data_IF_190650011766
#
_entry.id   IF_190650011766
#
_cell.length_a   1.000
_cell.length_b   1.000
_cell.length_c   1.000
_cell.angle_alpha   90.00
_cell.angle_beta   90.00
_cell.angle_gamma   90.00
#
_symmetry.space_group_name_H-M   'P 1'
#
loop_
_entity.id
_entity.type
_entity.pdbx_description
1 polymer ?
#
# COMPACT_ATOMS: atom_id res chain seq x y z
N UNK A 1 -17.90 12.70 8.94
CA UNK A 1 -17.21 13.18 10.37
C UNK A 1 -17.75 14.69 10.67
N UNK A 2 -17.84 15.74 10.36
CA UNK A 2 -18.56 17.06 11.08
C UNK A 2 -20.03 16.83 11.32
N UNK A 3 -20.73 16.39 10.34
CA UNK A 3 -21.80 16.17 10.60
C UNK A 3 -22.40 14.71 11.23
N UNK A 4 -21.58 14.04 11.76
CA UNK A 4 -22.09 12.94 12.29
C UNK A 4 -22.12 13.23 14.17
N UNK A 5 -20.77 14.27 14.27
CA UNK A 5 -21.07 15.11 15.71
C UNK A 5 -22.02 15.78 16.09
N UNK A 6 -22.39 16.94 15.59
CA UNK A 6 -23.56 17.66 15.32
C UNK A 6 -24.60 17.07 16.02
N UNK A 7 -25.26 15.86 15.12
CA UNK A 7 -26.03 14.68 15.54
C UNK A 7 -26.52 14.78 17.15
N UNK A 8 -25.03 13.94 17.17
CA UNK A 8 -24.89 13.40 18.83
C UNK A 8 -24.80 14.44 19.56
N UNK A 9 -24.34 16.09 19.43
CA UNK A 9 -24.37 17.52 20.31
C UNK A 9 -26.12 17.39 20.42
N UNK A 10 -26.66 17.28 19.72
CA UNK A 10 -28.38 17.47 19.63
C UNK A 10 -28.84 16.81 20.57
N UNK A 11 -28.71 15.46 20.21
CA UNK A 11 -29.85 13.97 20.67
C UNK A 11 -29.28 14.37 22.41
N UNK A 12 -27.61 14.10 23.01
CA UNK A 12 -27.31 14.56 24.05
C UNK A 12 -28.16 15.68 24.87
N UNK A 13 -28.20 17.21 23.82
CA UNK A 13 -28.85 18.09 24.74
C UNK A 13 -30.49 18.00 24.72
N UNK A 14 -30.90 17.04 23.96
CA UNK A 14 -32.67 16.74 24.33
C UNK A 14 -32.70 16.09 25.22
N UNK A 15 -32.03 14.99 25.44
CA UNK A 15 -31.53 14.22 26.83
C UNK A 15 -31.87 14.68 28.12
N UNK A 16 -30.92 15.34 28.11
CA UNK A 16 -30.41 16.39 29.09
C UNK A 16 -31.45 17.08 29.15
N UNK A 17 -32.11 17.91 28.22
CA UNK A 17 -33.49 18.95 28.50
C UNK A 17 -34.47 17.96 29.18
N UNK A 18 -34.79 16.82 28.87
CA UNK A 18 -36.14 16.02 29.77
C UNK A 18 -35.50 15.57 30.71
N UNK A 19 -34.13 15.22 30.81
CA UNK A 19 -34.20 14.59 32.44
C UNK A 19 -34.19 15.63 33.70
N UNK A 20 -33.68 16.88 32.90
CA UNK A 20 -33.68 18.12 34.32
C UNK A 20 -35.25 18.43 34.83
N UNK A 21 -36.23 18.21 33.59
CA UNK A 21 -37.81 18.23 33.75
C UNK A 21 -37.94 17.22 35.07
N UNK A 22 -37.72 16.34 34.66
CA UNK A 22 -38.23 15.23 35.51
C UNK A 22 -37.58 15.20 37.16
N UNK A 23 -36.07 16.08 37.16
CA UNK A 23 -35.63 15.85 38.43
C UNK A 23 -36.27 17.17 39.18
N UNK A 24 -37.09 18.10 38.46
CA UNK A 24 -37.81 19.17 39.06
C UNK A 24 -39.25 18.78 40.01
N UNK A 25 -39.65 17.92 39.78
CA UNK A 25 -41.13 17.20 39.98
C UNK A 25 -40.90 16.27 41.13
N UNK A 26 -39.46 15.78 41.21
CA UNK A 26 -39.16 14.52 42.07
C UNK A 26 -39.23 15.26 43.69
N UNK A 27 -39.46 13.97 44.53
CA UNK A 27 -39.30 14.33 45.83
C UNK A 27 -38.08 14.40 46.51
N UNK A 28 -37.52 15.24 47.18
CA UNK A 28 -35.71 15.74 47.47
C UNK A 28 -34.60 14.74 47.45
N UNK A 29 -35.45 13.21 48.42
CA UNK A 29 -34.42 11.76 48.35
C UNK A 29 -33.64 11.69 47.05
N UNK A 30 -34.73 11.66 45.99
CA UNK A 30 -34.57 10.88 44.38
C UNK A 30 -33.64 11.86 43.67
N UNK A 31 -33.79 13.33 43.82
CA UNK A 31 -32.90 14.54 43.40
C UNK A 31 -31.55 14.15 43.75
N UNK A 32 -31.27 13.90 45.25
CA UNK A 32 -29.88 13.87 46.14
C UNK A 32 -29.13 12.57 45.02
N UNK A 33 -30.51 11.39 45.26
CA UNK A 33 -29.49 9.94 44.72
C UNK A 33 -28.87 10.39 43.19
N UNK A 34 -30.10 11.08 42.30
CA UNK A 34 -29.59 10.97 40.74
C UNK A 34 -28.27 12.17 40.60
N UNK A 35 -28.32 13.06 41.69
CA UNK A 35 -26.66 14.06 41.46
C UNK A 35 -25.68 12.79 41.62
N UNK A 36 -26.19 12.29 42.38
CA UNK A 36 -24.93 11.50 42.89
C UNK A 36 -24.35 10.53 42.47
N UNK A 37 -25.11 9.58 41.38
CA UNK A 37 -25.15 8.56 40.35
C UNK A 37 -24.54 9.42 39.33
N UNK A 38 -25.10 10.65 39.08
CA UNK A 38 -24.38 11.35 37.62
C UNK A 38 -22.67 11.36 37.96
N UNK A 39 -22.72 12.10 39.11
CA UNK A 39 -21.35 12.42 39.51
C UNK A 39 -20.32 11.45 39.38
N UNK A 40 -20.80 10.68 39.93
CA UNK A 40 -19.99 8.80 39.71
C UNK A 40 -19.87 8.42 38.42
N UNK A 41 -20.62 8.80 37.96
CA UNK A 41 -20.32 8.42 36.15
C UNK A 41 -19.81 9.03 35.44
N UNK A 42 -19.92 10.25 35.42
CA UNK A 42 -18.91 11.24 34.92
C UNK A 42 -17.50 11.20 35.25
N UNK A 43 -16.68 10.57 36.67
CA UNK A 43 -15.72 10.58 37.23
C UNK A 43 -15.37 9.04 36.73
N UNK A 44 -15.94 8.01 37.14
CA UNK A 44 -16.10 7.05 36.29
C UNK A 44 -15.42 6.70 35.09
N UNK A 45 -16.60 7.92 33.90
CA UNK A 45 -16.41 7.77 32.74
C UNK A 45 -14.96 8.91 31.79
N UNK A 46 -14.99 9.84 32.54
CA UNK A 46 -13.03 10.50 31.91
C UNK A 46 -12.25 9.80 32.13
N UNK A 47 -12.25 8.95 33.55
CA UNK A 47 -10.94 8.27 33.75
C UNK A 47 -11.00 6.59 32.42
N UNK A 48 -11.78 6.76 31.91
CA UNK A 48 -11.73 5.53 30.92
C UNK A 48 -11.59 5.91 29.85
N UNK A 49 -11.65 7.23 29.25
CA UNK A 49 -11.44 7.80 28.42
C UNK A 49 -10.04 8.46 28.17
N UNK A 50 -9.34 8.63 28.58
CA UNK A 50 -7.91 9.54 28.72
C UNK A 50 -7.01 8.80 28.99
N UNK A 51 -6.98 7.37 28.85
CA UNK A 51 -6.20 6.31 28.81
C UNK A 51 -6.08 5.85 27.43
N UNK A 52 -5.88 6.56 26.38
CA UNK A 52 -5.31 5.65 24.82
C UNK A 52 -4.05 6.06 25.24
N UNK A 53 -3.67 4.96 25.87
CA UNK A 53 -2.12 4.70 25.14
C UNK A 53 -1.52 4.82 24.49
N UNK A 54 -1.05 6.31 24.11
CA UNK A 54 -0.13 6.31 22.56
C UNK A 54 0.89 5.39 22.61
N UNK A 55 0.50 4.24 22.34
CA UNK A 55 1.86 2.97 21.91
C UNK A 55 2.31 3.86 21.06
N UNK A 56 3.58 4.27 21.16
CA UNK A 56 4.78 4.86 20.53
C UNK A 56 5.11 3.20 19.66
N UNK A 57 4.95 3.25 18.51
CA UNK A 57 4.93 2.24 17.70
C UNK A 57 6.66 1.50 17.96
N UNK A 58 7.25 0.16 18.03
CA UNK A 58 8.58 0.00 18.46
C UNK A 58 9.28 -0.70 17.41
N UNK A 59 10.26 -0.36 17.38
CA UNK A 59 11.18 -0.30 16.25
C UNK A 59 11.38 -1.67 16.04
N UNK A 60 11.03 -2.69 14.89
CA UNK A 60 10.69 -4.17 14.32
C UNK A 60 12.59 -4.58 13.75
N UNK A 61 13.06 -3.62 13.07
CA UNK A 61 13.82 -3.89 11.73
C UNK A 61 14.00 -3.27 11.20
N UNK A 62 14.59 -3.64 10.06
CA UNK A 62 14.89 -2.71 8.81
C UNK A 62 14.28 -3.27 7.48
N UNK A 63 14.30 -2.58 6.17
CA UNK A 63 13.30 -2.83 5.45
C UNK A 63 14.07 -3.75 4.48
N UNK A 64 14.13 -4.85 4.56
CA UNK A 64 14.45 -6.15 3.53
C UNK A 64 14.04 -5.98 2.08
N UNK A 65 14.71 -5.07 1.65
CA UNK A 65 14.14 -4.68 -0.04
C UNK A 65 14.75 -5.82 -0.91
N UNK A 66 15.59 -6.50 -0.50
CA UNK A 66 16.00 -7.86 -1.36
C UNK A 66 15.33 -8.70 -1.12
N UNK A 67 14.35 -9.13 -0.18
CA UNK A 67 12.95 -10.32 -0.01
C UNK A 67 12.00 -9.54 -1.00
N UNK A 68 11.42 -8.61 -0.96
CA UNK A 68 10.81 -7.87 -1.77
C UNK A 68 11.27 -8.29 -3.55
N UNK A 69 12.54 -8.04 -4.58
CA UNK A 69 12.79 -8.45 -5.69
C UNK A 69 12.58 -9.58 -5.63
N UNK A 70 13.38 -10.57 -4.49
CA UNK A 70 13.37 -11.88 -4.77
C UNK A 70 12.03 -12.83 -4.76
N UNK A 71 11.20 -12.57 -4.33
CA UNK A 71 9.94 -12.59 -3.77
C UNK A 71 8.67 -12.47 -5.11
N UNK A 72 8.99 -11.41 -6.31
CA UNK A 72 9.09 -11.21 -7.30
C UNK A 72 9.51 -11.28 -8.20
N UNK A 73 10.86 -12.26 -8.12
CA UNK A 73 11.85 -12.98 -9.18
C UNK A 73 12.35 -11.78 -10.37
N UNK A 74 12.72 -10.31 -9.60
CA UNK A 74 13.66 -9.76 -10.33
C UNK A 74 15.08 -10.05 -10.54
N UNK A 75 15.92 -9.61 -10.94
CA UNK A 75 17.00 -10.11 -11.05
C UNK A 75 18.08 -9.29 -10.69
N UNK A 76 17.70 -7.95 -10.01
CA UNK A 76 18.54 -7.04 -9.95
C UNK A 76 17.69 -6.06 -9.03
N UNK A 77 18.45 -5.46 -7.80
CA UNK A 77 18.16 -4.30 -6.60
C UNK A 77 18.78 -2.67 -6.99
N UNK A 78 17.92 -2.25 -7.43
CA UNK A 78 18.64 -0.85 -7.77
C UNK A 78 17.86 0.36 -6.55
N UNK A 79 18.27 0.46 -5.86
CA UNK A 79 18.26 1.53 -4.47
C UNK A 79 16.44 0.73 -4.00
N UNK A 80 15.78 1.59 -4.80
CA UNK A 80 14.21 1.07 -3.73
C UNK A 80 13.42 0.94 -5.31
N UNK A 81 14.51 0.50 -6.09
CA UNK A 81 13.59 -0.45 -7.71
C UNK A 81 14.22 -2.08 -7.88
N UNK A 82 13.41 -2.66 -7.95
CA UNK A 82 13.69 -4.12 -8.61
C UNK A 82 13.79 -3.49 -10.13
N UNK A 83 14.53 -4.51 -10.89
CA UNK A 83 14.60 -4.57 -12.19
C UNK A 83 15.28 -6.15 -12.36
N UNK A 84 14.63 -5.89 -14.04
CA UNK A 84 14.95 -7.94 -14.44
C UNK A 84 15.16 -6.78 -16.33
N UNK A 85 15.98 -7.38 -16.65
CA UNK A 85 16.25 -7.78 -18.26
C UNK A 85 15.14 -8.28 -19.12
N UNK A 86 14.52 -7.12 -19.92
CA UNK A 86 13.21 -7.73 -20.89
C UNK A 86 14.01 -8.43 -21.82
N UNK A 87 13.21 -9.85 -21.92
CA UNK A 87 13.21 -10.69 -22.89
C UNK A 87 13.10 -10.40 -24.26
N UNK A 88 12.88 -10.15 -25.04
CA UNK A 88 12.25 -9.35 -26.35
C UNK A 88 11.89 -10.42 -27.09
N UNK A 89 12.44 -11.72 -26.87
CA UNK A 89 12.10 -12.47 -27.95
C UNK A 89 10.70 -13.01 -27.44
N UNK A 90 11.03 -13.19 -25.77
CA UNK A 90 9.42 -13.60 -25.13
C UNK A 90 8.59 -12.61 -25.14
N UNK A 91 8.87 -10.66 -25.33
CA UNK A 91 8.25 -10.13 -25.85
C UNK A 91 7.38 -10.23 -26.97
N UNK A 92 8.24 -10.77 -27.97
CA UNK A 92 7.71 -10.66 -29.77
C UNK A 92 6.52 -12.12 -29.09
N UNK A 93 6.57 -13.12 -28.86
CA UNK A 93 5.89 -14.29 -28.67
C UNK A 93 4.97 -13.72 -27.98
N UNK A 94 5.05 -12.78 -27.09
CA UNK A 94 3.81 -12.22 -26.21
C UNK A 94 2.70 -11.27 -26.94
N UNK A 95 3.10 -10.48 -27.88
CA UNK A 95 3.11 -9.31 -28.87
C UNK A 95 1.90 -10.05 -29.87
N UNK A 96 2.60 -10.73 -30.24
CA UNK A 96 1.97 -12.02 -31.91
C UNK A 96 1.34 -12.87 -31.27
N UNK A 97 1.13 -13.12 -29.93
CA UNK A 97 0.62 -14.45 -29.43
C UNK A 97 1.32 -15.83 -30.10
N UNK A 98 2.03 -16.05 -30.20
CA UNK A 98 2.92 -17.06 -31.58
C UNK A 98 4.39 -17.54 -30.58
N UNK A 99 4.61 -18.63 -30.76
CA UNK A 99 6.13 -19.32 -30.18
C UNK A 99 6.91 -19.43 -31.67
N UNK A 100 8.05 -19.54 -31.24
CA UNK A 100 9.36 -19.45 -32.34
C UNK A 100 9.55 -18.78 -33.05
N UNK A 101 9.41 -16.92 -32.19
CA UNK A 101 9.83 -15.65 -33.16
C UNK A 101 11.36 -15.58 -32.67
N UNK A 102 11.59 -14.39 -33.25
CA UNK A 102 13.17 -14.46 -33.06
C UNK A 102 13.02 -12.63 -32.90
N UNK A 103 13.75 -11.96 -32.85
CA UNK A 103 14.23 -10.55 -32.50
C UNK A 103 15.45 -10.01 -33.49
N UNK A 104 15.41 -9.36 -34.36
CA UNK A 104 16.47 -8.58 -34.71
C UNK A 104 16.36 -7.08 -34.64
N UNK A 105 17.87 -6.47 -34.33
CA UNK A 105 18.10 -4.79 -34.17
C UNK A 105 18.42 -4.46 -35.90
N UNK A 106 17.40 -3.62 -36.37
CA UNK A 106 18.16 -2.80 -37.90
C UNK A 106 18.91 -1.99 -37.67
N UNK A 107 19.38 -1.24 -36.18
CA UNK A 107 20.36 -0.74 -35.57
C UNK A 107 20.90 -0.77 -34.63
N UNK A 108 22.41 0.21 -33.37
CA UNK A 108 22.08 -0.32 -32.76
C UNK A 108 21.45 0.29 -31.27
N UNK A 109 20.40 0.63 -32.06
CA UNK A 109 19.28 1.54 -31.33
C UNK A 109 18.50 0.24 -30.22
N UNK A 110 18.15 0.18 -29.41
CA UNK A 110 16.96 -0.58 -28.63
C UNK A 110 15.97 -0.37 -28.88
N UNK A 111 15.33 1.28 -29.60
CA UNK A 111 14.27 1.17 -30.17
C UNK A 111 13.77 0.20 -32.26
N UNK A 112 14.98 0.09 -32.29
CA UNK A 112 14.97 -0.98 -33.56
C UNK A 112 15.03 -2.27 -33.70
N UNK A 113 14.44 -2.88 -32.61
CA UNK A 113 13.99 -4.20 -32.93
C UNK A 113 12.96 -4.26 -33.58
N UNK A 114 13.15 -5.83 -34.51
CA UNK A 114 11.53 -6.12 -35.18
C UNK A 114 11.55 -7.61 -35.05
N UNK A 115 10.28 -8.39 -34.91
CA UNK A 115 10.11 -9.22 -34.41
C UNK A 115 9.80 -9.91 -35.83
N UNK A 116 10.52 -11.58 -36.30
CA UNK A 116 10.34 -11.72 -37.05
C UNK A 116 9.41 -13.55 -36.73
N UNK A 117 9.32 -14.08 -37.81
CA UNK A 117 8.63 -15.49 -38.06
C UNK A 117 9.28 -16.61 -38.47
N UNK A 118 9.27 -17.84 -38.32
CA UNK A 118 10.32 -18.70 -38.67
C UNK A 118 9.74 -18.41 -40.27
N UNK A 119 11.79 -18.55 -41.28
CA UNK A 119 11.62 -18.00 -43.01
C UNK A 119 12.21 -16.70 -42.60
N UNK A 120 12.03 -15.68 -41.47
CA UNK A 120 12.76 -14.43 -41.83
C UNK A 120 11.38 -13.40 -42.11
N UNK A 121 10.59 -13.96 -41.87
CA UNK A 121 8.93 -13.13 -42.07
C UNK A 121 9.03 -11.50 -41.21
N UNK A 122 9.33 -10.69 -41.29
CA UNK A 122 9.18 -9.45 -40.55
C UNK A 122 7.55 -9.19 -39.96
N UNK A 123 7.23 -9.36 -38.89
CA UNK A 123 5.92 -9.15 -38.43
C UNK A 123 5.87 -7.76 -37.63
N UNK A 124 7.07 -6.86 -37.54
CA UNK A 124 7.44 -5.74 -37.05
C UNK A 124 7.62 -5.31 -35.48
N UNK A 125 8.03 -4.08 -34.85
CA UNK A 125 8.50 -4.21 -33.54
C UNK A 125 7.31 -4.25 -32.52
N UNK A 126 7.80 -4.17 -31.44
CA UNK A 126 7.22 -4.66 -29.89
C UNK A 126 6.40 -3.19 -29.80
N UNK A 127 4.87 -3.05 -30.01
CA UNK A 127 4.48 -1.91 -29.72
C UNK A 127 3.79 -1.36 -28.24
N UNK A 128 3.79 -2.59 -27.47
CA UNK A 128 3.36 -2.61 -26.02
C UNK A 128 4.62 -3.48 -24.80
N UNK A 129 5.58 -2.74 -24.54
CA UNK A 129 6.60 -3.33 -23.68
C UNK A 129 6.27 -3.61 -22.50
N UNK A 130 5.35 -1.89 -21.72
CA UNK A 130 5.01 -2.29 -20.73
C UNK A 130 3.83 -2.93 -20.51
N UNK A 131 3.01 -3.43 -21.12
CA UNK A 131 1.83 -4.55 -21.03
C UNK A 131 2.51 -5.65 -20.81
N UNK A 132 3.43 -5.89 -21.80
CA UNK A 132 4.61 -7.42 -21.66
C UNK A 132 4.89 -7.26 -20.02
N UNK A 133 5.69 -6.40 -19.67
CA UNK A 133 6.15 -6.30 -17.98
C UNK A 133 4.95 -6.51 -17.49
N UNK A 134 3.74 -5.82 -17.61
CA UNK A 134 2.99 -6.02 -17.02
C UNK A 134 2.27 -7.60 -16.70
N UNK A 135 2.16 -7.91 -17.59
CA UNK A 135 1.66 -9.59 -17.62
C UNK A 135 3.18 -10.68 -17.10
N UNK A 136 3.76 -10.61 -17.20
CA UNK A 136 5.54 -11.10 -16.87
C UNK A 136 5.17 -10.71 -15.26
N UNK A 137 5.03 -9.92 -14.84
CA UNK A 137 5.40 -9.56 -13.18
C UNK A 137 4.14 -9.15 -12.73
N UNK A 138 3.25 -9.51 -13.21
CA UNK A 138 1.55 -9.37 -12.36
C UNK A 138 0.87 -9.57 -10.86
N UNK A 139 1.82 -10.31 -10.72
CA UNK A 139 1.58 -9.82 -9.01
C UNK A 139 2.19 -8.89 -8.51
N UNK A 140 3.24 -7.82 -9.06
CA UNK A 140 3.67 -6.92 -8.58
C UNK A 140 2.81 -5.44 -8.96
N UNK A 141 2.44 -4.80 -8.42
CA UNK A 141 1.84 -3.28 -8.94
C UNK A 141 2.88 -2.26 -9.68
N UNK A 142 2.33 -1.50 -10.78
CA UNK A 142 2.55 -0.27 -11.16
C UNK A 142 4.45 -1.08 -12.14
N UNK A 143 4.21 -2.25 -12.43
CA UNK A 143 5.86 -2.60 -12.87
C UNK A 143 5.79 -1.75 -14.65
N UNK A 144 6.87 -1.20 -14.76
CA UNK A 144 7.02 0.04 -15.76
C UNK A 144 8.14 -0.47 -17.49
N UNK A 145 8.40 -0.69 -18.20
CA UNK A 145 8.80 -1.22 -18.85
C UNK A 145 10.04 0.76 -19.01
N UNK A 146 11.34 0.04 -18.93
CA UNK A 146 12.13 1.37 -19.33
C UNK A 146 13.62 1.27 -20.07
N UNK A 147 13.91 1.98 -20.84
CA UNK A 147 15.42 2.12 -21.27
C UNK A 147 16.34 2.08 -20.38
N UNK A 148 17.68 1.26 -19.98
CA UNK A 148 18.54 1.31 -18.87
C UNK A 148 19.75 1.35 -19.91
N UNK A 149 20.76 2.38 -20.05
CA UNK A 149 21.64 2.19 -21.35
C UNK A 149 20.93 1.89 -22.29
N UNK A 150 21.72 0.98 -22.93
CA UNK A 150 20.57 0.78 -24.32
C UNK A 150 19.59 -1.30 -24.70
N UNK A 151 19.38 -1.25 -23.23
CA UNK A 151 19.01 -2.51 -22.82
C UNK A 151 16.99 -2.02 -22.21
N UNK A 152 16.01 -2.62 -23.09
CA UNK A 152 14.88 -2.50 -22.25
C UNK A 152 14.94 -3.76 -20.85
N UNK A 153 14.07 -2.54 -20.02
CA UNK A 153 14.09 -3.46 -18.51
C UNK A 153 12.85 -3.47 -17.71
N UNK A 154 12.35 -4.39 -17.35
CA UNK A 154 11.01 -4.28 -16.41
C UNK A 154 11.64 -3.85 -14.52
N UNK A 155 10.82 -2.64 -14.63
CA UNK A 155 10.83 -2.01 -13.28
C UNK A 155 9.84 -2.04 -12.07
N UNK A 156 10.28 -2.12 -11.26
CA UNK A 156 9.14 -1.70 -10.03
C UNK A 156 9.43 -1.31 -9.10
N UNK A 157 9.17 -0.14 -8.62
CA UNK A 157 9.24 0.39 -7.44
C UNK A 157 8.62 -0.23 -6.32
N UNK A 158 9.91 -0.79 -5.02
CA UNK A 158 9.45 -1.22 -3.63
C UNK A 158 8.60 -0.59 -3.84
N UNK A 159 7.33 -1.57 -2.91
CA UNK A 159 6.87 -0.83 -1.72
C UNK A 159 7.01 -1.59 -0.72
N UNK A 160 7.68 -0.24 0.58
CA UNK A 160 8.08 -0.56 1.17
C UNK A 160 7.30 -1.02 2.43
N UNK A 161 6.28 -0.35 2.80
CA UNK A 161 5.10 -1.12 3.46
C UNK A 161 4.74 -2.77 3.39
N UNK A 162 4.64 -2.89 2.14
CA UNK A 162 4.50 -4.39 1.42
C UNK A 162 6.18 -5.43 2.07
N UNK A 163 7.14 -4.38 1.68
CA UNK A 163 8.70 -5.02 2.19
C UNK A 163 8.58 -5.21 3.46
N UNK A 164 7.89 -4.20 4.55
CA UNK A 164 8.00 -4.71 5.90
C UNK A 164 7.10 -5.56 6.18
N UNK A 165 6.02 -5.91 5.91
CA UNK A 165 4.83 -6.70 6.09
C UNK A 165 5.46 -8.34 5.70
N UNK A 166 6.35 -8.63 4.22
CA UNK A 166 6.74 -9.35 3.55
C UNK A 166 7.93 -10.05 4.82
N UNK A 167 8.59 -9.09 5.11
CA UNK A 167 9.86 -9.65 5.96
C UNK A 167 9.61 -9.94 7.21
N UNK A 168 8.88 -9.75 8.16
CA UNK A 168 8.57 -9.18 9.68
C UNK A 168 7.35 -10.37 9.80
N UNK A 169 6.65 -10.83 8.21
CA UNK A 169 5.25 -11.51 8.17
C UNK A 169 3.85 -10.90 9.85
N UNK A 170 4.05 -9.57 9.77
CA UNK A 170 3.12 -9.02 10.84
C UNK A 170 2.13 -8.05 10.08
N UNK A 171 1.01 -8.24 9.74
CA UNK A 171 -0.13 -7.53 8.84
C UNK A 171 0.20 -5.70 9.23
N UNK A 172 0.18 -5.25 10.69
CA UNK A 172 -0.11 -3.82 11.22
C UNK A 172 1.37 -3.54 11.25
N UNK A 173 2.57 -3.88 10.69
CA UNK A 173 3.60 -3.17 10.66
C UNK A 173 3.97 -2.16 9.48
N UNK A 174 4.07 -1.31 9.80
CA UNK A 174 4.68 0.28 8.79
C UNK A 174 6.33 0.82 8.68
N UNK A 175 5.89 0.93 7.38
CA UNK A 175 7.63 1.36 7.09
C UNK A 175 7.45 3.25 7.42
N UNK A 176 8.54 3.27 7.59
CA UNK A 176 8.98 4.76 7.99
C UNK A 176 10.53 4.71 7.54
N UNK A 177 10.64 6.12 6.94
CA UNK A 177 12.17 6.36 6.73
C UNK A 177 12.45 7.31 7.68
N UNK A 178 13.84 7.31 8.22
CA UNK A 178 14.00 7.62 9.09
C UNK A 178 15.76 8.13 8.99
N UNK A 179 16.30 9.48 8.92
CA UNK A 179 17.55 9.38 8.26
C UNK A 179 18.27 8.99 7.82
N UNK A 180 17.22 9.08 6.34
CA UNK A 180 17.69 8.38 5.19
C UNK A 180 17.42 6.75 4.76
N UNK A 181 17.05 6.25 6.06
CA UNK A 181 17.16 5.00 6.05
C UNK A 181 15.50 4.29 6.20
N UNK A 182 15.28 3.01 5.46
CA UNK A 182 13.94 2.41 6.03
C UNK A 182 13.82 1.86 7.19
N UNK A 183 13.11 1.76 7.77
CA UNK A 183 12.89 0.60 9.07
C UNK A 183 11.53 0.44 9.31
N UNK A 184 11.06 -0.67 9.60
CA UNK A 184 9.75 -1.19 10.20
C UNK A 184 9.52 -1.43 11.71
N UNK A 185 8.33 -0.59 11.86
CA UNK A 185 7.90 -0.33 13.18
C UNK A 185 6.25 -0.85 13.57
N UNK A 186 5.78 -1.61 14.72
CA UNK A 186 4.71 -2.42 14.71
C UNK A 186 3.86 -1.51 16.12
#
# INVERSE_FOLDING_TARGET
MFTEILEIVKSVRDFLGQLVKGIKESPKWVRTSLVLVLALSLFGGGIFWGFKLAHTPERVGGVDVSAFCTFYKYGTLEQETCSSPLDLKDACEWQYQRSGLTYEFSSPSAYSATCYAPGRQPLGGISDLQGYCGWKYHSASAVTAKLVGNAWTCRVKIDMQLACQLAHQLPDVEARKEDGEWSCYA
#
